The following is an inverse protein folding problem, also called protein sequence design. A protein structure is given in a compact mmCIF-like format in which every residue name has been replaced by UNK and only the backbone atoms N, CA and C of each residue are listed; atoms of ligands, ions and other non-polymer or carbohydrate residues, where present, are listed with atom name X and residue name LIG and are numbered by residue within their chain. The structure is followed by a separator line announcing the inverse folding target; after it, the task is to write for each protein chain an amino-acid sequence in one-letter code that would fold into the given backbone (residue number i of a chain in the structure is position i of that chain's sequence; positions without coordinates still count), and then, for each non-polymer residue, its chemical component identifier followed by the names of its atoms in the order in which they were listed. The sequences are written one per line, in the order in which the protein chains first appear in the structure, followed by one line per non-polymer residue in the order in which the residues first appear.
data_IF_990579495005
#
_entry.id   IF_990579495005
#
_cell.length_a   1.000
_cell.length_b   1.000
_cell.length_c   1.000
_cell.angle_alpha   90.00
_cell.angle_beta   90.00
_cell.angle_gamma   90.00
#
_symmetry.space_group_name_H-M   'P 1'
#
loop_
_entity.id
_entity.type
_entity.pdbx_description
1 polymer ?
#
# COMPACT_ATOMS: atom_id res chain seq x y z
N UNK A 1 18.23 1.65 14.34
CA UNK A 1 16.92 0.71 14.11
C UNK A 1 16.42 0.53 12.62
N UNK A 2 15.99 -0.54 12.16
CA UNK A 2 15.88 -1.02 10.98
C UNK A 2 14.39 -1.04 10.68
N UNK A 3 14.01 -0.15 9.93
CA UNK A 3 12.45 0.19 9.60
C UNK A 3 12.38 -1.45 8.40
N UNK A 4 12.12 -2.42 8.70
CA UNK A 4 11.08 -3.37 7.90
C UNK A 4 9.87 -2.62 7.79
N UNK A 5 10.32 -2.32 6.60
CA UNK A 5 9.06 -2.02 5.35
C UNK A 5 7.68 -1.23 5.49
N UNK A 6 7.61 -0.63 4.91
CA UNK A 6 6.29 -0.03 3.94
C UNK A 6 5.81 -1.11 2.74
N UNK A 7 4.15 -1.31 3.01
CA UNK A 7 3.86 -1.77 1.51
C UNK A 7 4.58 -0.70 0.69
N UNK A 8 5.23 -1.20 -0.36
CA UNK A 8 5.22 -0.40 -1.99
C UNK A 8 4.75 -0.98 -3.02
N UNK A 9 3.92 -0.19 -3.07
CA UNK A 9 2.50 -0.30 -4.71
C UNK A 9 3.57 0.45 -5.32
N UNK A 10 2.63 -0.31 -6.90
CA UNK A 10 2.90 0.19 -7.98
C UNK A 10 1.45 0.21 -8.24
N UNK A 11 1.74 0.64 -9.91
CA UNK A 11 0.13 1.07 -10.68
C UNK A 11 0.00 0.47 -11.69
N UNK A 12 -1.11 -0.26 -12.54
CA UNK A 12 -1.74 0.05 -13.55
C UNK A 12 -2.94 0.58 -14.16
N UNK A 13 -2.28 1.45 -14.84
CA UNK A 13 -3.78 2.56 -14.93
C UNK A 13 -3.92 2.33 -16.82
N UNK A 14 -5.07 2.28 -16.55
CA UNK A 14 -5.86 1.89 -18.07
C UNK A 14 -7.49 3.37 -18.17
N UNK A 15 -7.04 3.57 -19.68
CA UNK A 15 -8.52 4.28 -20.39
C UNK A 15 -9.15 3.24 -20.51
N UNK A 16 -10.62 3.88 -20.54
CA UNK A 16 -11.82 2.94 -20.69
C UNK A 16 -13.14 3.87 -21.85
N UNK A 17 -13.49 3.06 -22.85
CA UNK A 17 -14.61 3.56 -23.19
C UNK A 17 -15.85 2.84 -22.85
N UNK A 18 -17.37 3.60 -23.40
CA UNK A 18 -18.10 2.92 -23.30
C UNK A 18 -19.15 2.55 -21.70
N UNK A 19 -18.26 3.05 -20.81
CA UNK A 19 -18.19 3.20 -19.39
C UNK A 19 -18.13 4.53 -18.14
N UNK A 20 -19.26 5.02 -17.77
CA UNK A 20 -18.27 6.38 -16.80
C UNK A 20 -17.66 5.97 -15.52
N UNK A 21 -16.77 6.71 -15.39
CA UNK A 21 -15.48 6.47 -14.05
C UNK A 21 -16.00 7.66 -13.27
N UNK A 22 -14.77 7.39 -11.99
CA UNK A 22 -14.83 8.91 -11.51
C UNK A 22 -14.75 9.92 -12.04
N UNK A 23 -13.77 10.15 -13.01
CA UNK A 23 -12.54 10.69 -13.82
C UNK A 23 -14.39 11.93 -14.70
N UNK A 24 -15.04 11.12 -15.06
CA UNK A 24 -15.91 12.20 -15.92
C UNK A 24 -17.06 12.52 -14.75
N UNK A 25 -17.38 11.44 -13.72
CA UNK A 25 -18.53 11.87 -12.70
C UNK A 25 -17.91 13.20 -11.81
N UNK A 26 -16.67 13.38 -11.97
CA UNK A 26 -16.38 14.20 -10.30
C UNK A 26 -16.33 15.59 -10.95
N UNK A 27 -16.82 15.85 -12.14
CA UNK A 27 -16.21 17.58 -13.03
C UNK A 27 -17.80 18.16 -13.51
N UNK A 28 -17.97 18.98 -13.47
CA UNK A 28 -18.86 20.06 -13.67
C UNK A 28 -20.44 19.72 -13.64
N UNK A 29 -21.50 19.29 -14.72
CA UNK A 29 -23.30 19.30 -14.19
C UNK A 29 -23.10 18.16 -13.84
N UNK A 30 -21.96 16.70 -14.20
CA UNK A 30 -22.60 15.72 -13.28
C UNK A 30 -21.73 15.30 -11.97
N UNK A 31 -21.19 16.41 -11.53
CA UNK A 31 -21.21 16.12 -10.31
C UNK A 31 -21.85 16.88 -9.39
N UNK A 32 -22.49 17.98 -9.84
CA UNK A 32 -23.72 18.48 -9.68
C UNK A 32 -24.61 17.68 -8.89
N UNK A 33 -24.72 16.51 -9.85
CA UNK A 33 -26.03 15.54 -10.22
C UNK A 33 -25.34 14.44 -9.23
N UNK A 34 -24.31 14.11 -8.72
CA UNK A 34 -23.41 13.26 -7.67
C UNK A 34 -23.89 14.02 -6.29
N UNK A 35 -23.54 15.09 -5.87
CA UNK A 35 -23.73 16.20 -4.66
C UNK A 35 -25.35 15.91 -4.47
N UNK A 36 -26.00 16.19 -5.42
CA UNK A 36 -27.64 16.14 -5.11
C UNK A 36 -28.25 14.34 -4.77
N UNK A 37 -27.66 13.59 -5.51
CA UNK A 37 -27.59 12.16 -4.62
C UNK A 37 -27.38 11.70 -3.84
N UNK A 38 -26.29 12.75 -3.13
CA UNK A 38 -25.67 12.24 -2.07
C UNK A 38 -26.67 12.59 -0.60
N UNK A 39 -27.14 14.22 -0.96
CA UNK A 39 -28.08 14.99 0.16
C UNK A 39 -29.20 14.15 0.10
N UNK A 40 -29.68 13.19 -0.90
CA UNK A 40 -30.96 12.69 -0.93
C UNK A 40 -31.15 11.16 -0.30
N UNK A 41 -29.49 11.08 0.04
CA UNK A 41 -29.24 9.28 0.41
C UNK A 41 -29.34 8.34 -0.77
N UNK A 42 -28.93 8.67 -1.62
CA UNK A 42 -29.06 7.97 -3.27
C UNK A 42 -27.34 7.64 -3.33
N UNK A 43 -27.30 6.22 -3.79
CA UNK A 43 -25.47 6.44 -4.15
C UNK A 43 -25.34 6.88 -4.75
N UNK A 44 -24.32 7.67 -4.29
CA UNK A 44 -23.11 8.66 -5.28
C UNK A 44 -22.00 8.30 -4.88
N UNK A 45 -20.60 8.71 -5.75
CA UNK A 45 -18.86 8.90 -6.01
C UNK A 45 -18.99 9.18 -5.02
N UNK A 46 -19.38 10.26 -3.87
CA UNK A 46 -19.24 10.79 -2.92
C UNK A 46 -19.03 10.25 -1.49
N UNK A 47 -19.70 8.78 -1.55
CA UNK A 47 -19.51 7.20 -0.47
C UNK A 47 -18.29 6.44 -0.95
N UNK A 48 -18.11 6.62 -2.54
CA UNK A 48 -16.47 5.89 -2.38
C UNK A 48 -15.88 5.86 -2.00
N UNK A 49 -14.96 5.15 -1.50
CA UNK A 49 -13.47 5.07 -0.34
C UNK A 49 -12.71 5.01 -1.82
N UNK A 50 -11.44 5.42 -1.66
CA UNK A 50 -10.74 5.88 -2.93
C UNK A 50 -10.01 4.19 -3.53
N UNK A 51 -11.04 3.40 -3.30
CA UNK A 51 -11.14 1.81 -3.48
C UNK A 51 -12.31 0.97 -3.52
N UNK A 52 -12.44 0.44 -4.66
CA UNK A 52 -14.11 0.12 -4.69
C UNK A 52 -13.45 -1.08 -4.09
N UNK A 53 -12.69 -2.32 -4.90
CA UNK A 53 -12.88 -3.49 -4.73
C UNK A 53 -10.99 -4.05 -4.31
N UNK A 54 -10.90 -5.12 -3.67
CA UNK A 54 -9.70 -5.47 -3.08
C UNK A 54 -9.78 -6.77 -3.20
N UNK A 55 -8.34 -7.34 -4.31
CA UNK A 55 -8.09 -8.71 -4.39
C UNK A 55 -7.12 -9.04 -4.02
N UNK A 56 -7.31 -10.27 -3.23
CA UNK A 56 -5.99 -11.12 -2.57
C UNK A 56 -5.53 -12.50 -3.65
N UNK A 57 -4.28 -12.66 -4.00
CA UNK A 57 -3.96 -13.25 -5.39
C UNK A 57 -2.58 -13.81 -4.49
N UNK A 58 -2.19 -14.60 -5.54
CA UNK A 58 -0.98 -15.20 -5.19
C UNK A 58 -0.04 -15.42 -6.66
N UNK A 59 1.37 -15.01 -6.32
CA UNK A 59 2.21 -14.26 -7.69
C UNK A 59 2.42 -15.99 -8.23
N UNK A 60 2.47 -16.53 -7.58
CA UNK A 60 2.82 -18.84 -7.96
C UNK A 60 1.55 -19.26 -6.88
N UNK A 61 1.09 -20.45 -8.26
CA UNK A 61 0.22 -20.83 -7.73
C UNK A 61 0.46 -22.06 -6.46
N UNK A 62 1.65 -22.10 -6.22
CA UNK A 62 2.18 -23.02 -5.68
C UNK A 62 2.49 -22.53 -3.87
N UNK A 63 2.30 -21.37 -3.89
CA UNK A 63 1.98 -20.80 -2.69
C UNK A 63 1.11 -20.67 -1.46
N UNK A 64 1.27 -21.42 -0.53
CA UNK A 64 -0.24 -21.60 0.64
C UNK A 64 -1.31 -20.62 0.66
N UNK A 65 -0.53 -19.56 0.93
CA UNK A 65 -1.02 -17.92 0.74
C UNK A 65 -1.07 -16.71 -0.01
N UNK A 66 -1.74 -15.72 -0.70
CA UNK A 66 -1.91 -14.77 -1.54
C UNK A 66 -0.92 -14.28 -0.69
N UNK A 67 -0.10 -13.54 -1.46
CA UNK A 67 1.24 -12.87 -1.48
C UNK A 67 1.02 -11.20 -1.77
N UNK A 68 0.04 -11.27 -2.66
CA UNK A 68 -0.10 -9.93 -3.54
C UNK A 68 -1.59 -9.49 -3.33
N UNK A 69 -1.84 -8.20 -3.51
CA UNK A 69 -3.00 -7.73 -3.21
C UNK A 69 -2.97 -6.28 -4.33
N UNK A 70 -4.66 -6.53 -4.58
CA UNK A 70 -5.05 -5.29 -6.24
C UNK A 70 -6.10 -4.54 -5.81
N UNK A 71 -5.66 -3.58 -5.73
CA UNK A 71 -6.86 -2.62 -5.70
C UNK A 71 -7.49 -1.64 -6.70
N UNK A 72 -8.65 -1.91 -7.28
CA UNK A 72 -9.50 -1.66 -8.16
C UNK A 72 -9.82 -0.31 -7.66
N UNK A 73 -9.65 0.87 -8.75
CA UNK A 73 -10.23 1.87 -8.06
C UNK A 73 -10.61 2.65 -9.51
N UNK A 74 -12.26 3.10 -9.96
CA UNK A 74 -12.75 3.73 -11.12
C UNK A 74 -12.91 4.60 -11.49
N UNK A 75 -10.99 4.62 -11.59
CA UNK A 75 -10.44 6.38 -12.00
C UNK A 75 -9.05 6.29 -11.77
N UNK A 76 -8.56 7.51 -12.74
CA UNK A 76 -7.30 7.56 -12.81
C UNK A 76 -6.62 9.29 -12.54
N UNK A 77 -5.40 9.08 -12.18
CA UNK A 77 -4.84 10.21 -11.63
C UNK A 77 -3.83 10.97 -13.24
N UNK A 78 -3.41 12.21 -12.56
CA UNK A 78 -2.41 12.95 -13.19
C UNK A 78 -1.29 12.17 -12.87
N UNK A 79 -0.21 11.63 -13.96
CA UNK A 79 1.20 11.17 -13.14
C UNK A 79 1.94 11.95 -12.35
N UNK A 80 2.43 11.59 -11.32
CA UNK A 80 2.89 12.14 -10.77
C UNK A 80 1.83 13.46 -9.43
N UNK A 81 0.85 13.46 -10.00
CA UNK A 81 -0.41 13.97 -8.62
C UNK A 81 -1.34 13.35 -8.60
N UNK A 82 -1.42 12.77 -7.62
CA UNK A 82 -2.50 11.82 -6.61
C UNK A 82 -3.07 12.43 -6.14
N UNK A 83 -3.98 14.21 -6.38
CA UNK A 83 -4.64 14.95 -6.37
C UNK A 83 -5.42 15.35 -7.40
N UNK A 84 -5.18 15.06 -8.25
CA UNK A 84 -5.75 15.71 -9.76
C UNK A 84 -6.07 14.39 -10.72
N UNK A 85 -7.31 14.09 -11.07
CA UNK A 85 -7.82 13.16 -11.83
C UNK A 85 -7.84 13.53 -13.24
N UNK A 86 -7.55 12.76 -14.05
CA UNK A 86 -7.15 12.57 -15.57
C UNK A 86 -8.41 13.26 -15.87
N UNK A 87 -8.66 13.72 -17.49
CA UNK A 87 -9.79 13.68 -17.90
C UNK A 87 -10.35 12.89 -18.54
N UNK A 88 -9.87 12.20 -19.23
CA UNK A 88 -10.84 11.11 -19.91
C UNK A 88 -11.29 9.53 -18.90
N UNK A 89 -11.65 8.64 -18.85
CA UNK A 89 -12.28 7.88 -18.27
C UNK A 89 -11.04 6.98 -18.59
N UNK A 90 -11.16 5.85 -17.01
CA UNK A 90 -9.94 5.20 -16.47
C UNK A 90 -10.16 4.53 -15.48
N UNK A 91 -9.35 3.25 -15.27
CA UNK A 91 -9.50 3.08 -13.81
C UNK A 91 -8.12 2.86 -13.67
N UNK A 92 -7.81 2.33 -12.64
CA UNK A 92 -6.87 2.10 -11.59
C UNK A 92 -6.43 0.57 -10.78
N UNK A 93 -5.49 -0.52 -11.52
CA UNK A 93 -5.08 -1.39 -10.75
C UNK A 93 -3.62 -0.78 -9.67
N UNK A 94 -3.99 -0.79 -8.01
CA UNK A 94 -2.58 -0.66 -7.39
C UNK A 94 -2.63 -2.12 -7.14
N UNK A 95 -1.06 -2.34 -7.05
CA UNK A 95 -1.03 -3.68 -6.18
C UNK A 95 0.65 -3.49 -5.63
N UNK A 96 0.74 -4.11 -4.76
CA UNK A 96 1.75 -4.56 -3.83
C UNK A 96 1.77 -5.84 -3.32
N UNK A 97 3.28 -6.33 -2.73
CA UNK A 97 3.54 -7.60 -2.03
C UNK A 97 2.74 -7.51 -0.93
N UNK A 98 2.41 -8.39 -0.09
CA UNK A 98 1.65 -8.65 1.20
C UNK A 98 2.68 -8.81 2.47
N UNK A 99 4.08 -9.17 2.44
CA UNK A 99 5.10 -9.62 2.47
C UNK A 99 6.57 -9.23 2.44
N UNK A 100 7.10 -8.35 1.82
CA UNK A 100 8.20 -8.08 1.87
C UNK A 100 9.36 -8.77 2.34
N UNK A 101 10.29 -8.10 1.54
CA UNK A 101 11.46 -8.86 2.47
C UNK A 101 12.66 -7.68 2.29
N UNK A 102 12.45 -6.89 1.47
CA UNK A 102 13.44 -5.67 1.82
C UNK A 102 13.23 -4.90 3.06
N UNK A 103 14.29 -4.54 3.57
CA UNK A 103 14.18 -3.44 4.82
C UNK A 103 15.13 -1.94 4.82
N UNK A 104 14.76 -1.29 5.60
CA UNK A 104 15.77 0.06 5.79
C UNK A 104 16.07 0.18 7.00
N UNK A 105 16.37 1.29 7.07
CA UNK A 105 16.31 2.28 8.42
C UNK A 105 16.08 3.39 8.60
N UNK A 106 15.88 4.22 9.85
CA UNK A 106 15.88 4.92 10.24
C UNK A 106 16.91 5.38 11.54
N UNK A 107 17.59 6.56 11.08
CA UNK A 107 19.09 6.81 11.90
C UNK A 107 18.92 8.75 12.39
N UNK A 108 19.12 8.47 13.63
CA UNK A 108 19.61 9.80 14.02
C UNK A 108 20.96 10.60 13.22
N UNK A 109 20.63 11.89 12.57
CA UNK A 109 22.22 12.49 11.97
C UNK A 109 23.17 12.99 12.96
N UNK A 110 22.38 13.85 13.89
CA UNK A 110 23.33 13.94 14.97
C UNK A 110 22.50 14.30 16.12
N UNK A 111 22.74 14.97 17.55
CA UNK A 111 22.74 14.95 18.62
C UNK A 111 21.57 16.17 18.89
N UNK A 112 21.16 17.18 17.01
CA UNK A 112 19.99 17.71 17.30
C UNK A 112 18.44 17.08 17.23
N UNK A 113 17.29 17.25 18.37
CA UNK A 113 16.64 16.48 18.30
C UNK A 113 15.71 17.45 16.90
N UNK A 114 15.75 18.31 16.81
CA UNK A 114 15.00 18.63 15.53
C UNK A 114 15.69 19.04 14.22
N UNK A 115 16.47 18.26 14.21
CA UNK A 115 17.06 17.78 12.62
C UNK A 115 16.35 16.60 12.06
N UNK A 116 15.62 16.67 10.84
CA UNK A 116 15.18 15.38 10.37
C UNK A 116 15.91 13.62 10.20
N UNK A 117 15.85 12.83 10.85
CA UNK A 117 16.45 11.79 10.90
C UNK A 117 16.62 11.72 9.14
N UNK A 118 17.76 10.44 9.03
CA UNK A 118 18.15 9.25 7.81
C UNK A 118 16.88 8.95 7.58
N UNK A 119 16.01 8.74 6.55
CA UNK A 119 15.09 7.30 6.30
C UNK A 119 15.95 6.71 5.28
N UNK A 120 15.92 5.55 5.18
CA UNK A 120 16.52 4.90 3.89
C UNK A 120 15.72 3.59 3.71
N UNK A 121 14.49 3.46 3.10
CA UNK A 121 13.35 2.41 3.04
C UNK A 121 13.99 1.41 2.37
N UNK A 122 14.74 1.36 1.10
CA UNK A 122 15.37 0.47 0.60
C UNK A 122 14.22 -0.46 0.03
N UNK A 123 13.31 -0.15 -0.71
CA UNK A 123 12.17 -0.74 -0.97
C UNK A 123 12.48 -1.31 -2.64
N UNK A 124 12.37 -2.93 -2.90
CA UNK A 124 12.80 -3.48 -3.85
C UNK A 124 14.34 -4.32 -4.19
N UNK A 125 14.97 -4.23 -3.20
CA UNK A 125 16.58 -4.58 -2.76
C UNK A 125 16.17 -5.78 -2.53
N UNK A 126 15.10 -6.53 -2.22
CA UNK A 126 15.16 -8.20 -2.19
C UNK A 126 14.81 -8.43 -3.28
N UNK A 127 15.56 -9.28 -4.43
CA UNK A 127 15.03 -10.13 -5.39
C UNK A 127 12.98 -11.07 -5.36
N UNK A 128 12.99 -11.07 -4.00
CA UNK A 128 11.58 -11.54 -3.94
C UNK A 128 11.01 -10.72 -4.47
N UNK A 129 10.96 -9.74 -3.67
CA UNK A 129 10.47 -8.09 -3.79
C UNK A 129 9.85 -7.93 -5.11
N UNK A 130 11.20 -7.85 -6.13
CA UNK A 130 11.44 -7.07 -7.75
C UNK A 130 10.46 -8.58 -8.35
N UNK A 131 10.85 -9.61 -7.95
CA UNK A 131 9.96 -10.74 -8.91
C UNK A 131 8.37 -10.31 -8.70
N UNK A 132 8.13 -10.62 -7.57
CA UNK A 132 6.67 -10.46 -6.72
C UNK A 132 5.66 -9.44 -7.30
N UNK A 133 6.35 -8.06 -7.41
CA UNK A 133 5.97 -6.76 -8.04
C UNK A 133 5.59 -7.19 -9.62
N UNK A 134 6.82 -7.58 -10.10
CA UNK A 134 6.29 -7.88 -11.07
C UNK A 134 5.40 -8.68 -12.27
N UNK A 135 5.12 -9.56 -11.38
CA UNK A 135 4.36 -10.25 -11.80
C UNK A 135 2.71 -10.56 -11.10
N UNK A 136 3.34 -9.44 -10.11
CA UNK A 136 1.83 -8.43 -9.66
C UNK A 136 1.09 -7.67 -11.20
N UNK A 137 2.29 -6.50 -11.57
CA UNK A 137 1.97 -5.83 -12.84
C UNK A 137 1.55 -7.08 -14.12
N UNK A 138 2.14 -8.22 -14.23
CA UNK A 138 1.55 -9.49 -15.33
C UNK A 138 0.17 -9.57 -14.85
N UNK A 139 -0.62 -9.69 -13.85
CA UNK A 139 -1.44 -10.66 -13.68
C UNK A 139 -2.45 -9.49 -13.72
N UNK A 140 -2.25 -7.63 -13.56
CA UNK A 140 -2.71 -6.64 -13.34
C UNK A 140 -3.37 -6.64 -15.11
N UNK A 141 -2.05 -6.73 -15.98
CA UNK A 141 -2.87 -6.97 -17.37
C UNK A 141 -3.60 -8.08 -17.72
N UNK A 142 -3.37 -9.00 -17.11
CA UNK A 142 -4.38 -10.50 -17.31
C UNK A 142 -5.66 -10.20 -16.79
N UNK A 143 -6.03 -9.38 -15.99
CA UNK A 143 -7.30 -8.89 -15.64
C UNK A 143 -8.18 -7.98 -16.77
N UNK A 144 -7.37 -6.99 -17.17
CA UNK A 144 -7.69 -6.23 -18.14
C UNK A 144 -8.16 -6.93 -19.61
N UNK A 145 -7.63 -8.03 -19.87
CA UNK A 145 -8.09 -8.98 -20.77
C UNK A 145 -9.41 -9.85 -20.46
N UNK A 146 -10.20 -9.97 -19.65
CA UNK A 146 -10.96 -11.08 -18.84
C UNK A 146 -12.36 -10.48 -19.84
N UNK A 147 -13.02 -11.52 -19.87
CA UNK A 147 -14.38 -10.99 -20.62
C UNK A 147 -15.29 -9.90 -19.92
N UNK A 148 -14.88 -9.34 -18.59
CA UNK A 148 -15.56 -8.52 -17.32
C UNK A 148 -14.87 -6.50 -17.71
N UNK A 149 -13.77 -6.35 -18.28
CA UNK A 149 -12.94 -5.64 -18.33
C UNK A 149 -12.79 -5.49 -19.76
N UNK A 150 -12.70 -6.63 -20.75
CA UNK A 150 -11.55 -5.92 -21.68
C UNK A 150 -12.75 -5.42 -22.71
N UNK A 151 -13.76 -5.56 -22.99
CA UNK A 151 -14.96 -4.97 -24.06
C UNK A 151 -15.34 -3.50 -23.19
N UNK A 152 -14.70 -2.21 -22.17
CA UNK A 152 -14.24 -1.31 -21.81
C UNK A 152 -12.93 -1.10 -22.33
N UNK A 153 -11.83 -1.76 -22.39
CA UNK A 153 -10.73 -1.70 -22.44
C UNK A 153 -9.89 -0.85 -23.52
N UNK A 154 -9.65 0.11 -23.76
CA UNK A 154 -9.33 1.11 -24.49
C UNK A 154 -7.39 0.85 -24.60
N UNK A 155 -6.93 1.24 -23.86
CA UNK A 155 -5.04 1.73 -23.87
C UNK A 155 -5.08 1.39 -21.94
N UNK A 156 -3.60 0.29 -22.25
CA UNK A 156 -2.26 0.60 -21.01
C UNK A 156 -1.88 1.74 -21.00
N UNK A 157 -2.10 3.11 -19.98
CA UNK A 157 -1.81 4.49 -20.51
C UNK A 157 -0.49 4.44 -19.39
N UNK A 158 -0.32 3.33 -18.03
CA UNK A 158 0.78 3.51 -17.68
C UNK A 158 0.89 2.06 -17.26
N UNK A 159 1.98 1.10 -16.91
CA UNK A 159 3.48 1.77 -17.42
C UNK A 159 3.79 1.52 -18.93
N UNK A 160 2.46 1.23 -19.99
CA UNK A 160 2.03 1.09 -21.15
C UNK A 160 2.59 -0.29 -22.01
N UNK A 161 1.72 -0.65 -22.64
CA UNK A 161 1.88 -1.89 -23.73
C UNK A 161 3.83 -2.36 -23.95
N UNK A 162 4.51 -0.84 -24.27
CA UNK A 162 6.13 -1.29 -24.44
C UNK A 162 6.80 -1.65 -23.88
N UNK A 163 6.01 -1.44 -22.25
CA UNK A 163 6.83 -2.10 -20.90
C UNK A 163 6.54 -3.56 -21.31
N UNK A 164 7.51 -4.70 -21.89
CA UNK A 164 7.25 -5.99 -22.20
C UNK A 164 8.32 -7.07 -20.99
N UNK A 165 9.51 -6.90 -20.84
CA UNK A 165 10.27 -7.26 -20.11
C UNK A 165 9.94 -7.33 -18.43
N UNK A 166 11.16 -8.06 -18.34
CA UNK A 166 10.65 -8.09 -16.50
C UNK A 166 11.71 -6.89 -16.12
N UNK A 167 12.60 -6.96 -16.65
CA UNK A 167 13.68 -5.54 -16.21
C UNK A 167 12.69 -3.86 -16.35
N UNK A 168 11.90 -3.69 -17.56
CA UNK A 168 11.41 -2.73 -18.17
C UNK A 168 10.04 -2.67 -17.04
N UNK A 169 9.12 -3.56 -17.09
CA UNK A 169 7.97 -3.58 -15.98
C UNK A 169 8.67 -3.21 -14.13
N UNK A 170 9.97 -3.72 -14.19
CA UNK A 170 10.74 -3.52 -12.75
C UNK A 170 10.97 -1.92 -12.79
N UNK A 171 11.98 -1.31 -13.87
CA UNK A 171 12.24 0.00 -13.73
C UNK A 171 10.59 0.49 -13.63
N UNK A 172 9.95 0.58 -14.17
CA UNK A 172 8.17 1.32 -14.30
C UNK A 172 7.64 1.19 -12.55
N UNK A 173 7.74 0.21 -11.95
CA UNK A 173 7.15 0.09 -10.83
C UNK A 173 8.27 0.89 -9.49
N UNK A 174 9.71 0.92 -10.22
CA UNK A 174 10.58 1.64 -9.14
C UNK A 174 10.53 3.34 -9.81
N UNK A 175 9.97 3.68 -10.74
CA UNK A 175 9.69 4.78 -10.92
C UNK A 175 8.52 5.88 -10.63
N UNK A 176 7.22 5.32 -10.16
CA UNK A 176 6.10 5.30 -9.99
C UNK A 176 5.88 5.23 -8.49
N UNK A 177 6.49 3.78 -8.31
CA UNK A 177 5.97 3.09 -7.09
C UNK A 177 6.55 3.92 -6.09
N UNK A 178 5.41 3.53 -4.73
CA UNK A 178 5.87 4.34 -3.43
C UNK A 178 5.04 4.19 -2.19
N UNK A 179 5.53 4.09 -1.39
CA UNK A 179 5.21 3.78 -0.12
C UNK A 179 3.43 4.05 -0.02
N UNK A 180 2.67 2.50 0.64
CA UNK A 180 0.94 3.16 0.70
C UNK A 180 1.19 3.44 2.21
N UNK A 181 1.85 4.32 3.07
CA UNK A 181 1.86 4.37 4.32
C UNK A 181 2.45 3.79 5.55
N UNK A 182 2.23 2.23 5.38
CA UNK A 182 2.51 1.05 5.97
C UNK A 182 3.83 0.50 6.79
N UNK A 183 4.06 1.61 7.47
CA UNK A 183 5.77 2.15 8.05
C UNK A 183 5.52 1.11 9.24
N UNK A 184 6.42 0.23 9.41
CA UNK A 184 6.76 -0.96 10.48
C UNK A 184 8.10 -1.09 10.62
N UNK A 185 8.22 -1.54 12.16
CA UNK A 185 9.02 -2.79 12.86
C UNK A 185 10.87 -1.87 13.32
N UNK A 186 10.41 -0.73 13.04
CA UNK A 186 11.91 0.45 13.75
C UNK A 186 12.01 -0.33 15.02
N UNK A 187 10.79 -0.83 16.01
CA UNK A 187 11.12 -0.35 17.30
C UNK A 187 10.65 -2.43 17.27
N UNK A 188 11.27 -3.26 16.65
CA UNK A 188 10.99 -4.63 16.72
C UNK A 188 10.76 -5.62 18.23
N UNK A 189 9.76 -6.02 18.63
CA UNK A 189 9.31 -6.98 20.02
C UNK A 189 10.24 -8.11 19.63
N UNK A 190 10.52 -8.78 20.33
CA UNK A 190 11.24 -10.14 20.42
C UNK A 190 11.73 -10.00 21.53
N UNK A 191 12.60 -10.81 22.34
CA UNK A 191 13.41 -11.37 23.19
C UNK A 191 14.83 -10.56 23.59
N UNK A 192 15.09 -10.17 24.55
CA UNK A 192 16.21 -9.28 24.97
C UNK A 192 17.26 -9.93 23.89
N UNK A 193 17.74 -11.38 23.69
CA UNK A 193 18.83 -11.90 23.13
C UNK A 193 18.74 -11.74 21.69
N UNK A 194 17.43 -11.32 21.45
CA UNK A 194 17.74 -10.64 20.01
C UNK A 194 17.88 -9.14 19.95
N UNK A 195 19.40 -8.98 19.06
CA UNK A 195 19.78 -7.60 19.35
C UNK A 195 18.96 -6.65 18.39
N UNK A 196 18.42 -7.29 17.34
CA UNK A 196 17.31 -6.09 17.02
C UNK A 196 16.32 -6.02 17.53
N UNK A 197 15.52 -6.51 18.77
CA UNK A 197 14.59 -6.15 19.45
C UNK A 197 14.38 -5.07 20.45
N UNK A 198 13.43 -4.12 20.69
CA UNK A 198 14.04 -2.90 20.94
C UNK A 198 13.12 -3.18 22.06
N UNK A 199 11.94 -4.14 22.20
CA UNK A 199 10.95 -4.18 22.90
C UNK A 199 10.69 -5.40 23.35
N UNK A 200 10.13 -5.82 24.63
CA UNK A 200 9.57 -7.10 25.10
C UNK A 200 7.86 -7.15 24.88
N UNK A 201 7.55 -8.68 25.12
CA UNK A 201 5.99 -8.88 25.41
C UNK A 201 5.19 -8.19 25.69
N UNK A 202 5.90 -7.10 26.66
CA UNK A 202 5.13 -6.61 27.44
C UNK A 202 5.23 -4.89 27.02
N UNK A 203 5.81 -4.62 25.55
CA UNK A 203 6.12 -3.24 25.17
C UNK A 203 6.69 -2.64 26.01
N UNK A 204 7.80 -3.12 26.50
CA UNK A 204 8.69 -2.33 27.50
C UNK A 204 10.16 -2.76 26.77
N UNK A 205 10.92 -1.51 26.77
CA UNK A 205 12.16 -0.76 25.91
C UNK A 205 13.46 -1.68 26.70
N UNK A 206 13.56 -2.87 26.50
CA UNK A 206 15.09 -3.21 26.67
C UNK A 206 15.72 -2.05 27.11
N UNK A 207 16.34 -2.78 28.51
CA UNK A 207 17.50 -1.67 28.93
C UNK A 207 16.76 -0.06 30.30
N UNK A 208 15.86 0.00 29.52
CA UNK A 208 15.40 1.41 30.09
C UNK A 208 13.79 1.28 30.94
N UNK A 209 14.20 2.10 32.13
CA UNK A 209 12.68 1.59 33.17
C UNK A 209 11.51 2.45 32.68
N UNK A 210 10.44 2.21 32.49
CA UNK A 210 9.05 2.88 32.75
C UNK A 210 8.88 3.53 31.56
N UNK A 211 9.47 3.02 29.89
CA UNK A 211 9.61 3.23 29.01
C UNK A 211 8.91 2.05 28.00
N UNK A 212 7.21 2.39 27.36
CA UNK A 212 6.94 1.56 26.00
C UNK A 212 7.17 2.12 24.95
N UNK A 213 6.74 1.16 24.04
CA UNK A 213 6.45 1.09 22.63
C UNK A 213 5.38 0.82 22.16
N UNK A 214 4.38 1.25 21.63
CA UNK A 214 2.63 0.91 21.73
C UNK A 214 2.47 1.62 20.21
N UNK A 215 2.95 1.08 19.25
CA UNK A 215 2.57 1.64 17.47
C UNK A 215 3.04 0.49 16.66
N UNK A 216 2.92 0.69 15.43
CA UNK A 216 3.34 -0.02 14.44
C UNK A 216 4.65 -0.66 14.13
N UNK A 217 5.67 0.53 14.97
CA UNK A 217 7.30 0.32 15.09
C UNK A 217 7.63 -1.32 15.67
N UNK A 218 6.66 -1.68 16.44
CA UNK A 218 6.49 -2.76 17.68
C UNK A 218 6.61 -4.04 16.65
N UNK A 219 6.05 -4.37 15.76
CA UNK A 219 5.93 -5.33 14.84
C UNK A 219 7.30 -5.99 14.09
N UNK A 220 7.47 -7.26 14.75
CA UNK A 220 8.73 -7.71 14.06
C UNK A 220 8.55 -8.38 12.49
N UNK A 221 7.66 -8.63 12.28
CA UNK A 221 7.61 -8.70 10.62
C UNK A 221 5.84 -8.40 9.99
N UNK A 222 6.20 -7.97 8.62
CA UNK A 222 4.98 -7.22 8.06
C UNK A 222 4.07 -8.40 8.03
N UNK A 223 2.43 -7.65 8.59
CA UNK A 223 1.55 -8.32 8.37
C UNK A 223 0.82 -8.50 6.82
N UNK A 224 -0.02 -9.63 6.47
CA UNK A 224 -0.85 -9.24 5.45
C UNK A 224 -2.06 -8.46 5.45
N UNK A 225 -2.01 -7.73 4.19
CA UNK A 225 -3.15 -6.43 4.41
C UNK A 225 -3.28 -4.77 5.48
N UNK A 226 -3.45 -4.30 4.66
CA UNK A 226 -3.77 -3.21 5.65
C UNK A 226 -3.49 -3.47 6.90
N UNK A 227 -2.21 -2.59 8.11
CA UNK A 227 -1.82 -2.12 8.75
C UNK A 227 -3.24 -1.99 10.39
N UNK A 228 -3.69 -1.01 9.81
CA UNK A 228 -4.63 -0.43 10.79
C UNK A 228 -5.22 -1.01 12.04
N UNK A 229 -6.13 -2.49 11.50
CA UNK A 229 -6.41 -3.42 12.07
C UNK A 229 -5.77 -3.79 12.99
N UNK A 230 -4.71 -4.24 12.95
CA UNK A 230 -3.22 -4.81 13.88
C UNK A 230 -2.59 -3.38 14.65
N UNK A 231 -2.59 -2.32 14.35
CA UNK A 231 -2.25 -1.08 14.94
C UNK A 231 -3.34 -0.66 15.94
N UNK A 232 -4.64 -1.00 15.66
CA UNK A 232 -5.96 -0.61 17.18
C UNK A 232 -5.80 -1.90 18.23
N UNK A 233 -5.42 -3.41 17.43
CA UNK A 233 -4.81 -4.22 18.55
C UNK A 233 -4.00 -3.84 19.41
N UNK A 234 -2.89 -3.31 18.53
CA UNK A 234 -1.29 -3.17 19.83
C UNK A 234 -1.60 -2.07 20.40
N UNK A 235 -2.64 -0.83 20.18
CA UNK A 235 -2.82 0.28 21.08
C UNK A 235 -3.83 -0.10 22.24
N UNK A 236 -4.83 -0.76 21.62
CA UNK A 236 -6.28 -1.62 22.93
C UNK A 236 -5.05 -2.33 23.85
N UNK A 237 -4.35 -3.69 23.41
CA UNK A 237 -3.47 -4.32 24.37
C UNK A 237 -2.64 -3.52 24.85
N UNK A 238 -2.14 -2.51 24.30
CA UNK A 238 -0.82 -1.38 25.00
C UNK A 238 -1.43 -0.66 26.16
N UNK A 239 -2.58 -0.58 26.33
CA UNK A 239 -3.67 0.29 27.01
C UNK A 239 -3.82 -0.68 28.21
N UNK A 240 -4.52 -1.69 28.01
CA UNK A 240 -4.56 -2.77 29.34
C UNK A 240 -3.22 -3.32 29.75
N UNK A 241 -2.25 -3.02 29.41
CA UNK A 241 -0.21 -3.58 29.90
C UNK A 241 0.11 -2.52 30.50
N UNK A 242 -0.62 -1.01 30.49
CA UNK A 242 -0.21 -0.49 31.21
C UNK A 242 -1.30 0.62 32.81
N UNK A 243 -2.63 -0.30 32.39
CA UNK A 243 -3.27 0.10 33.09
C UNK A 243 -3.62 -1.50 34.05
N UNK A 244 -2.75 -2.52 34.03
CA UNK A 244 -2.66 -3.74 34.85
C UNK A 244 -3.35 -4.57 34.48
N UNK A 245 -4.60 -4.75 33.38
CA UNK A 245 -5.62 -5.70 32.83
C UNK A 245 -4.87 -6.62 32.01
N UNK A 246 -5.31 -7.93 32.50
CA UNK A 246 -4.47 -9.20 31.96
C UNK A 246 -5.82 -9.46 30.57
#
# INVERSE_FOLDING_TARGET
MCIRDSHYATRLTCRVEGVNTINNRARGLPLLGEIFKYFIGRRSILELGPTAIFCFLRSDKNLDQPDIQINFTPGTHQHGMQSTLERDAGFTLSTWQHRPESFGYVRAKNTDPFHNPEIQPNYLQADIDQRVIVEAIKICRGLTQTNALKPYFVEETYPGMHCVSNDELLNSAREIGQSIYHLMGTCQMGPKTNRTSVVDHQLKVHGIQSLRVIDASIMPTMVSANLNAAVMMIAEKGADLILGRN
#
